data_IF_865206957982
#
_entry.id   IF_865206957982
#
_cell.length_a   1.000
_cell.length_b   1.000
_cell.length_c   1.000
_cell.angle_alpha   90.00
_cell.angle_beta   90.00
_cell.angle_gamma   90.00
#
_symmetry.space_group_name_H-M   'P 1'
#
loop_
_entity.id
_entity.type
_entity.pdbx_description
1 polymer ?
#
# COMPACT_ATOMS: atom_id res chain seq x y z
N UNK A 1 5.42 23.80 -29.97
CA UNK A 1 4.67 24.48 -28.55
C UNK A 1 5.44 23.89 -27.30
N UNK A 2 5.94 24.67 -26.12
CA UNK A 2 7.05 24.90 -25.43
C UNK A 2 6.57 23.86 -24.26
N UNK A 3 7.29 23.38 -23.26
CA UNK A 3 7.74 23.44 -21.97
C UNK A 3 8.07 22.45 -21.77
N UNK A 4 9.42 22.30 -20.77
CA UNK A 4 9.91 23.26 -20.36
C UNK A 4 11.71 22.40 -20.36
N UNK A 5 12.96 24.07 -20.49
CA UNK A 5 13.94 23.95 -20.13
C UNK A 5 14.26 24.26 -18.41
N UNK A 6 14.60 23.20 -17.55
CA UNK A 6 14.99 23.17 -16.47
C UNK A 6 16.54 23.21 -16.34
N UNK A 7 16.93 24.57 -15.85
CA UNK A 7 18.77 25.06 -16.76
C UNK A 7 19.12 24.61 -15.13
N UNK A 8 19.02 23.30 -14.35
CA UNK A 8 19.93 22.58 -13.03
C UNK A 8 19.99 21.58 -13.43
N UNK A 9 21.72 21.26 -13.36
CA UNK A 9 22.20 20.09 -14.17
C UNK A 9 21.27 18.80 -13.66
N UNK A 10 21.31 17.99 -14.83
CA UNK A 10 20.73 16.32 -14.93
C UNK A 10 20.41 15.78 -13.62
N UNK A 11 19.77 16.35 -12.27
CA UNK A 11 19.40 15.03 -11.49
C UNK A 11 18.79 13.92 -12.17
N UNK A 12 19.30 13.03 -12.18
CA UNK A 12 19.05 11.69 -12.78
C UNK A 12 17.94 11.08 -12.37
N UNK A 13 16.38 11.93 -12.58
CA UNK A 13 15.48 11.55 -12.03
C UNK A 13 15.11 9.76 -11.49
N UNK A 14 15.98 9.22 -12.24
CA UNK A 14 16.17 7.54 -11.63
C UNK A 14 16.74 6.79 -10.83
N UNK A 15 17.46 7.81 -10.66
CA UNK A 15 18.87 7.75 -9.67
C UNK A 15 18.72 8.44 -8.00
N UNK A 16 17.55 9.66 -8.24
CA UNK A 16 16.91 9.64 -7.35
C UNK A 16 15.56 8.76 -6.70
N UNK A 17 15.11 8.31 -7.31
CA UNK A 17 13.85 7.46 -7.22
C UNK A 17 14.10 6.71 -6.50
N UNK A 18 15.50 5.75 -6.85
CA UNK A 18 15.80 4.84 -6.70
C UNK A 18 16.83 4.97 -4.95
N UNK A 19 17.18 6.06 -5.11
CA UNK A 19 17.78 5.97 -3.83
C UNK A 19 16.55 6.98 -2.71
N UNK A 20 15.69 7.07 -2.95
CA UNK A 20 14.15 7.60 -2.23
C UNK A 20 13.61 6.34 -1.86
N UNK A 21 13.44 5.22 -3.13
CA UNK A 21 12.82 3.51 -2.63
C UNK A 21 13.92 3.12 -1.55
N UNK A 22 14.97 2.76 -2.13
CA UNK A 22 15.95 2.34 -0.82
C UNK A 22 15.58 2.73 0.35
N UNK A 23 15.70 4.45 0.61
CA UNK A 23 15.36 5.10 2.15
C UNK A 23 13.90 4.29 2.73
N UNK A 24 12.86 4.84 1.59
CA UNK A 24 11.95 3.93 1.90
C UNK A 24 11.38 2.80 2.46
N UNK A 25 12.47 1.70 1.86
CA UNK A 25 12.14 0.51 2.12
C UNK A 25 13.08 0.15 3.58
N UNK A 26 14.02 0.69 3.77
CA UNK A 26 14.38 0.70 5.33
C UNK A 26 14.14 1.64 6.08
N UNK A 27 13.57 2.18 5.74
CA UNK A 27 11.97 3.08 6.91
C UNK A 27 11.36 1.98 7.34
N UNK A 28 10.85 1.30 6.01
CA UNK A 28 9.67 0.14 6.02
C UNK A 28 10.40 -0.57 6.99
N UNK A 29 11.34 -1.52 6.56
CA UNK A 29 12.28 -2.55 7.37
C UNK A 29 12.16 -1.97 9.18
N UNK A 30 12.81 -0.97 9.48
CA UNK A 30 13.07 -0.32 10.67
C UNK A 30 11.92 -0.35 11.52
N UNK A 31 10.62 0.36 10.65
CA UNK A 31 9.44 0.63 11.67
C UNK A 31 8.58 -0.48 11.75
N UNK A 32 8.34 -1.94 10.64
CA UNK A 32 8.27 -3.18 11.24
C UNK A 32 8.58 -3.50 11.91
N UNK A 33 9.89 -3.89 12.45
CA UNK A 33 10.97 -4.50 13.33
C UNK A 33 10.85 -3.73 14.73
N UNK A 34 10.41 -2.71 14.86
CA UNK A 34 10.34 -1.41 15.96
C UNK A 34 8.88 -2.21 16.34
N UNK A 35 7.84 -1.93 15.68
CA UNK A 35 6.27 -2.66 15.84
C UNK A 35 6.38 -3.93 15.91
N UNK A 36 6.96 -5.39 15.49
CA UNK A 36 7.54 -6.75 15.99
C UNK A 36 7.61 -6.82 17.24
N UNK A 37 8.74 -5.70 17.55
CA UNK A 37 9.47 -6.00 18.89
C UNK A 37 8.29 -5.30 19.98
N UNK A 38 7.68 -4.46 19.68
CA UNK A 38 6.76 -3.68 20.76
C UNK A 38 5.35 -4.34 20.97
N UNK A 39 4.88 -5.21 19.65
CA UNK A 39 3.39 -5.34 19.99
C UNK A 39 3.53 -7.29 19.35
N UNK A 40 3.21 -8.01 20.77
CA UNK A 40 2.63 -9.44 20.06
C UNK A 40 1.62 -9.22 19.46
N UNK A 41 1.03 -8.52 18.78
CA UNK A 41 -0.66 -8.27 17.81
C UNK A 41 -0.20 -7.24 16.80
N UNK A 42 0.83 -6.92 16.14
CA UNK A 42 1.43 -6.43 15.52
C UNK A 42 1.53 -7.42 14.02
N UNK A 43 1.76 -8.09 14.26
CA UNK A 43 1.40 -9.26 12.95
C UNK A 43 0.91 -10.38 13.74
N UNK A 44 -0.43 -10.43 12.73
CA UNK A 44 -1.51 -11.42 13.43
C UNK A 44 -0.91 -13.45 12.99
N UNK A 45 -0.93 -14.22 13.71
CA UNK A 45 -1.18 -15.68 12.92
C UNK A 45 -1.60 -15.61 11.64
N UNK A 46 -0.69 -16.06 10.87
CA UNK A 46 -1.15 -16.79 9.50
C UNK A 46 -1.26 -15.15 8.57
N UNK A 47 -0.71 -13.80 8.73
CA UNK A 47 -0.37 -12.78 8.45
C UNK A 47 0.75 -12.55 7.25
N UNK A 48 1.27 -13.62 7.40
CA UNK A 48 2.93 -14.01 6.81
C UNK A 48 3.18 -15.02 5.98
N UNK A 49 4.00 -15.93 5.49
CA UNK A 49 4.25 -17.21 5.37
C UNK A 49 5.13 -17.57 6.05
N UNK A 50 4.81 -18.69 6.76
CA UNK A 50 5.95 -19.01 7.48
C UNK A 50 6.48 -20.31 7.41
N UNK A 51 7.68 -20.81 7.75
CA UNK A 51 8.50 -21.88 8.16
C UNK A 51 8.51 -22.75 9.35
N UNK A 52 7.62 -23.91 9.24
CA UNK A 52 8.08 -24.30 10.18
C UNK A 52 9.27 -25.59 10.26
N UNK A 53 9.24 -26.13 11.82
CA UNK A 53 10.34 -27.07 11.94
C UNK A 53 10.69 -28.27 11.11
N UNK A 54 9.74 -28.93 10.20
CA UNK A 54 9.64 -29.77 9.30
C UNK A 54 10.15 -29.29 7.89
N UNK A 55 10.69 -28.12 7.92
CA UNK A 55 10.61 -27.43 6.90
C UNK A 55 9.85 -26.85 5.65
N UNK A 56 8.08 -27.48 5.95
CA UNK A 56 7.03 -27.16 5.42
C UNK A 56 6.81 -25.69 5.47
N UNK A 57 6.05 -24.74 4.26
CA UNK A 57 6.05 -23.87 4.07
C UNK A 57 4.41 -23.19 4.31
N UNK A 58 4.11 -23.12 5.39
CA UNK A 58 2.90 -22.51 5.52
C UNK A 58 2.23 -20.86 4.78
N UNK A 59 1.75 -21.28 3.96
CA UNK A 59 1.25 -19.76 3.57
C UNK A 59 0.17 -18.79 4.02
N UNK A 60 0.48 -17.50 3.52
CA UNK A 60 0.07 -16.50 4.86
C UNK A 60 -1.70 -16.70 4.42
N UNK A 61 -2.82 -16.56 5.34
CA UNK A 61 -4.14 -16.39 4.99
C UNK A 61 -4.59 -15.81 3.96
N UNK A 62 -4.24 -14.84 3.82
CA UNK A 62 -4.17 -13.67 2.78
C UNK A 62 -4.18 -14.73 1.50
N UNK A 63 -3.19 -15.24 1.21
CA UNK A 63 -2.91 -15.79 0.11
C UNK A 63 -3.89 -16.90 -0.36
N UNK A 64 -4.82 -17.71 0.69
CA UNK A 64 -6.06 -18.51 0.65
C UNK A 64 -7.20 -17.86 0.06
N UNK A 65 -6.94 -16.62 0.64
CA UNK A 65 -8.50 -15.82 0.26
C UNK A 65 -7.94 -15.42 -1.18
N UNK A 66 -7.22 -15.74 -2.20
CA UNK A 66 -6.65 -15.64 -3.33
C UNK A 66 -7.82 -15.76 -4.61
N UNK A 67 -9.19 -16.29 -3.91
CA UNK A 67 -10.67 -16.84 -4.88
C UNK A 67 -11.30 -15.22 -4.53
N UNK A 68 -11.23 -14.17 -3.51
CA UNK A 68 -11.76 -13.44 -3.16
C UNK A 68 -11.43 -12.24 -4.68
N UNK A 69 -10.16 -12.58 -4.85
CA UNK A 69 -9.36 -11.48 -5.70
C UNK A 69 -9.89 -11.92 -7.32
N UNK A 70 -9.66 -12.63 -7.66
CA UNK A 70 -10.28 -13.14 -8.66
C UNK A 70 -12.02 -12.89 -9.29
N UNK A 71 -13.09 -12.66 -8.28
CA UNK A 71 -14.05 -11.75 -8.18
C UNK A 71 -13.72 -10.51 -8.94
N UNK A 72 -12.46 -9.92 -8.91
CA UNK A 72 -12.23 -7.98 -9.04
C UNK A 72 -12.54 -8.36 -10.91
N UNK A 73 -13.41 -8.13 -11.19
CA UNK A 73 -13.72 -7.49 -12.52
C UNK A 73 -12.73 -7.08 -13.51
N UNK A 74 -12.03 -7.56 -14.20
CA UNK A 74 -10.92 -6.95 -15.01
C UNK A 74 -11.97 -5.90 -15.37
N UNK A 75 -11.22 -4.54 -15.59
CA UNK A 75 -12.18 -3.29 -16.15
C UNK A 75 -11.85 -2.82 -17.21
N UNK A 76 -12.60 -3.51 -18.36
CA UNK A 76 -12.50 -3.29 -19.85
C UNK A 76 -13.04 -1.89 -20.44
N UNK A 77 -12.07 -0.81 -19.48
CA UNK A 77 -13.67 0.69 -20.28
C UNK A 77 -12.47 0.86 -21.10
N UNK A 78 -12.92 1.86 -22.06
CA UNK A 78 -12.50 2.86 -22.92
C UNK A 78 -12.37 3.95 -22.08
N UNK A 79 -12.44 4.09 -20.79
CA UNK A 79 -12.53 5.73 -19.94
C UNK A 79 -12.36 5.06 -19.26
N UNK A 80 -11.02 4.27 -18.96
CA UNK A 80 -10.71 3.66 -17.52
C UNK A 80 -10.36 4.63 -16.12
N UNK A 81 -9.64 5.95 -16.71
CA UNK A 81 -9.42 7.02 -15.99
C UNK A 81 -10.80 7.39 -15.11
N UNK A 82 -11.58 7.68 -16.17
CA UNK A 82 -13.49 7.83 -15.54
C UNK A 82 -13.57 7.05 -14.29
N UNK A 83 -13.67 5.81 -14.55
CA UNK A 83 -13.55 4.52 -13.62
C UNK A 83 -13.06 4.57 -12.70
N UNK A 84 -11.50 5.19 -12.68
CA UNK A 84 -10.74 4.60 -11.53
C UNK A 84 -10.83 6.34 -10.69
N UNK A 85 -11.30 6.99 -11.06
CA UNK A 85 -11.35 8.56 -9.89
C UNK A 85 -13.15 8.03 -9.43
N UNK A 86 -13.96 7.51 -10.15
CA UNK A 86 -15.62 7.26 -9.55
C UNK A 86 -15.13 6.32 -8.61
N UNK A 87 -14.43 5.25 -8.66
CA UNK A 87 -13.91 4.56 -7.74
C UNK A 87 -13.32 4.97 -6.54
N UNK A 88 -12.11 5.46 -6.52
CA UNK A 88 -11.48 6.38 -5.53
C UNK A 88 -12.60 7.68 -5.20
N UNK A 89 -13.23 8.11 -5.49
CA UNK A 89 -13.96 9.20 -5.08
C UNK A 89 -14.65 8.61 -4.26
N UNK A 90 -15.69 7.49 -4.61
CA UNK A 90 -16.60 6.60 -3.67
C UNK A 90 -15.95 6.31 -2.19
N UNK A 91 -14.64 5.35 -2.27
CA UNK A 91 -14.26 4.85 -1.45
C UNK A 91 -13.93 6.35 -0.23
N UNK A 92 -13.14 7.54 -0.80
CA UNK A 92 -12.83 8.70 -0.18
C UNK A 92 -13.81 8.90 0.38
N UNK A 93 -15.41 8.81 -0.18
CA UNK A 93 -16.63 9.28 0.45
C UNK A 93 -17.00 8.60 1.73
N UNK A 94 -17.09 7.07 1.06
CA UNK A 94 -17.16 5.92 2.60
C UNK A 94 -16.37 6.25 3.64
N UNK A 95 -15.11 6.63 2.99
CA UNK A 95 -13.68 6.26 4.62
C UNK A 95 -14.20 7.91 5.35
N UNK A 96 -14.91 8.97 4.69
CA UNK A 96 -14.75 10.39 5.04
C UNK A 96 -16.14 10.32 6.09
N UNK A 97 -17.07 9.44 6.14
CA UNK A 97 -18.11 9.24 5.79
C UNK A 97 -19.11 8.32 7.67
N UNK A 98 -18.90 7.40 6.71
CA UNK A 98 -19.32 5.78 7.46
C UNK A 98 -18.27 5.45 7.90
N UNK A 99 -16.98 5.06 7.49
CA UNK A 99 -16.06 4.14 7.52
C UNK A 99 -15.24 4.94 8.36
N UNK A 100 -15.54 6.48 8.73
CA UNK A 100 -14.44 7.50 9.71
C UNK A 100 -14.16 6.63 10.74
N UNK A 101 -12.66 6.52 11.49
CA UNK A 101 -12.36 5.91 12.46
C UNK A 101 -12.76 6.77 13.43
N UNK A 102 -12.65 6.57 14.86
CA UNK A 102 -13.14 7.40 15.53
C UNK A 102 -11.70 8.85 15.78
N UNK A 103 -10.58 8.63 15.96
CA UNK A 103 -9.57 9.43 16.31
C UNK A 103 -9.02 10.66 14.56
N UNK A 104 -10.03 10.45 14.10
CA UNK A 104 -10.30 10.78 12.77
C UNK A 104 -10.85 12.49 12.96
N UNK A 105 -12.16 12.03 13.68
CA UNK A 105 -12.67 13.21 13.65
C UNK A 105 -12.33 14.36 14.89
N UNK A 106 -11.48 13.53 15.59
CA UNK A 106 -9.96 14.25 16.65
C UNK A 106 -9.22 15.10 16.26
N UNK A 107 -9.04 15.26 14.60
CA UNK A 107 -8.31 16.63 13.99
C UNK A 107 -9.04 17.53 13.25
N UNK A 108 -10.17 17.29 13.37
CA UNK A 108 -11.04 18.53 12.77
C UNK A 108 -11.54 19.82 13.84
N UNK A 109 -11.39 19.51 15.05
CA UNK A 109 -11.94 20.32 16.08
C UNK A 109 -10.96 21.74 16.22
#
# INVERSE_FOLDING_TARGET
MLWGYCPLGLVNFEALYNLTLEKSQLLLCYLHNFLRNKSKHYLRAGSVDWKDANREIHSADLREEQHLIESLRTCRSRNIGAVVRSVRDSYRQNFCTQGQVPWQGARIA
#
